data_IF_038060573305
#
_entry.id   IF_038060573305
#
_cell.length_a   1.000
_cell.length_b   1.000
_cell.length_c   1.000
_cell.angle_alpha   90.00
_cell.angle_beta   90.00
_cell.angle_gamma   90.00
#
_symmetry.space_group_name_H-M   'P 1'
#
loop_
_entity.id
_entity.type
_entity.pdbx_description
1 polymer ?
#
# COMPACT_ATOMS: atom_id res chain seq x y z
N UNK A 1 -9.51 4.24 -5.31
CA UNK A 1 -8.30 4.28 -4.02
C UNK A 1 -6.98 4.08 -4.80
N UNK A 2 -6.20 4.64 -4.08
CA UNK A 2 -4.51 4.86 -4.11
C UNK A 2 -4.08 4.42 -3.56
N UNK A 3 -2.75 3.49 -3.72
CA UNK A 3 -1.68 3.48 -3.32
C UNK A 3 -0.60 4.44 -3.89
N UNK A 4 0.27 5.26 -2.60
CA UNK A 4 1.01 6.75 -3.81
C UNK A 4 2.24 6.06 -2.54
N UNK A 5 3.36 5.60 -3.04
CA UNK A 5 4.82 5.12 -2.60
C UNK A 5 5.65 6.24 -2.83
N UNK A 6 6.04 7.38 -2.28
CA UNK A 6 7.28 7.90 -2.48
C UNK A 6 8.42 7.06 -2.08
N UNK A 7 9.35 7.43 -3.62
CA UNK A 7 10.79 6.61 -3.38
C UNK A 7 11.57 7.03 -2.20
N UNK A 8 11.55 7.12 -0.86
CA UNK A 8 12.57 7.11 -0.21
C UNK A 8 14.30 6.46 -0.26
N UNK A 9 15.19 7.20 0.37
CA UNK A 9 16.69 6.71 0.54
C UNK A 9 16.28 5.18 0.40
N UNK A 10 16.03 4.70 1.63
CA UNK A 10 15.34 3.03 2.11
C UNK A 10 15.44 2.30 0.63
N UNK A 11 14.09 2.61 0.15
CA UNK A 11 13.54 2.27 -1.35
C UNK A 11 14.16 2.31 -2.26
N UNK A 12 15.35 2.92 -2.77
CA UNK A 12 16.00 3.15 -3.90
C UNK A 12 17.54 2.78 -3.23
N UNK A 13 18.06 2.21 -2.50
CA UNK A 13 18.70 1.13 -1.65
C UNK A 13 18.40 -0.52 -2.10
N UNK A 14 16.97 -0.39 -1.86
CA UNK A 14 16.19 -1.65 -2.12
C UNK A 14 16.10 -1.79 -3.64
N UNK A 15 15.96 -0.70 -4.23
CA UNK A 15 15.79 -1.02 -5.65
C UNK A 15 17.55 -1.40 -6.11
N UNK A 16 18.07 -0.62 -5.68
CA UNK A 16 19.78 -0.94 -5.99
C UNK A 16 20.29 -1.84 -6.00
N UNK A 17 19.79 -2.79 -4.74
CA UNK A 17 20.42 -4.16 -4.35
C UNK A 17 19.47 -5.29 -4.91
N UNK A 18 18.48 -5.23 -5.84
CA UNK A 18 17.66 -6.22 -6.40
C UNK A 18 16.34 -6.42 -5.85
N UNK A 19 16.38 -5.92 -4.78
CA UNK A 19 14.97 -6.48 -3.77
C UNK A 19 13.70 -6.87 -4.68
N UNK A 20 13.02 -7.56 -4.23
CA UNK A 20 11.61 -8.19 -4.54
C UNK A 20 10.70 -6.85 -4.33
N UNK A 21 9.81 -7.76 -4.79
CA UNK A 21 8.11 -6.90 -4.44
C UNK A 21 7.90 -7.14 -3.09
N UNK A 22 8.05 -8.58 -2.33
CA UNK A 22 7.90 -8.42 -1.04
C UNK A 22 8.53 -7.31 -0.01
N UNK A 23 9.70 -7.43 -0.30
CA UNK A 23 11.23 -6.76 0.40
C UNK A 23 10.33 -4.97 0.28
N UNK A 24 10.29 -4.59 -0.78
CA UNK A 24 9.25 -3.02 -1.13
C UNK A 24 8.44 -3.09 -0.27
N UNK A 25 7.39 -3.94 -0.68
CA UNK A 25 5.99 -3.55 0.82
C UNK A 25 6.14 -3.78 1.62
N UNK A 26 7.69 -4.80 2.23
CA UNK A 26 7.51 -4.61 3.84
C UNK A 26 8.21 -3.13 3.95
N UNK A 27 9.29 -2.47 3.28
CA UNK A 27 9.53 -1.17 3.52
C UNK A 27 8.71 -0.38 3.16
N UNK A 28 7.52 -0.29 2.63
CA UNK A 28 6.28 0.82 2.42
C UNK A 28 5.83 0.70 3.71
N UNK A 29 5.18 -0.22 4.19
CA UNK A 29 4.70 -0.60 5.09
C UNK A 29 5.32 -0.07 6.85
N UNK A 30 6.80 -0.40 6.77
CA UNK A 30 7.43 0.40 7.67
C UNK A 30 7.69 1.92 7.50
N UNK A 31 7.60 2.50 6.39
CA UNK A 31 7.65 3.64 5.92
C UNK A 31 5.98 4.23 6.38
N UNK A 32 5.36 3.87 6.67
CA UNK A 32 3.75 3.84 7.24
C UNK A 32 2.48 4.09 5.93
N UNK A 33 3.71 3.94 4.61
CA UNK A 33 2.95 3.97 3.77
C UNK A 33 1.55 3.02 3.65
N UNK A 34 0.09 3.55 3.09
CA UNK A 34 -0.81 2.58 3.06
C UNK A 34 -0.81 1.69 1.67
N UNK A 35 -1.36 0.83 1.77
CA UNK A 35 -1.86 0.27 0.48
C UNK A 35 -2.80 0.05 -0.09
N UNK A 36 -3.12 0.03 -1.09
CA UNK A 36 -4.53 -0.20 -1.78
C UNK A 36 -5.38 -0.87 -0.50
N UNK A 37 -5.67 -1.66 0.31
CA UNK A 37 -6.76 -2.32 0.81
C UNK A 37 -6.73 -1.40 1.83
N UNK A 38 -5.99 -0.98 2.78
CA UNK A 38 -5.96 0.02 3.83
C UNK A 38 -6.27 1.00 3.71
N UNK A 39 -5.93 1.89 2.51
CA UNK A 39 -6.68 2.99 2.02
C UNK A 39 -8.20 2.55 1.89
N UNK A 40 -8.70 1.43 0.83
CA UNK A 40 -9.68 1.66 1.12
C UNK A 40 -10.96 0.90 2.28
N UNK A 41 -10.06 0.50 3.47
CA UNK A 41 -10.57 0.49 4.68
C UNK A 41 -11.12 1.81 5.26
N UNK A 42 -10.30 2.64 5.07
CA UNK A 42 -10.13 4.41 5.87
C UNK A 42 -11.56 4.81 5.66
N UNK A 43 -11.68 4.90 3.53
CA UNK A 43 -12.84 5.29 3.15
C UNK A 43 -14.30 4.16 3.58
N UNK A 44 -13.67 3.20 3.82
CA UNK A 44 -15.14 2.44 4.46
C UNK A 44 -15.56 2.76 5.84
N UNK A 45 -14.42 2.83 6.76
CA UNK A 45 -14.61 3.57 8.36
C UNK A 45 -15.39 5.14 8.02
N UNK A 46 -14.81 5.70 6.78
CA UNK A 46 -15.75 6.90 6.96
C UNK A 46 -16.98 7.13 6.24
N UNK A 47 -17.09 6.14 5.74
CA UNK A 47 -18.62 5.85 5.46
C UNK A 47 -18.87 6.39 3.66
N UNK A 48 -17.80 6.21 3.21
CA UNK A 48 -17.66 7.23 1.69
C UNK A 48 -17.46 5.04 0.26
N UNK A 49 -17.65 4.93 1.31
CA UNK A 49 -17.68 3.47 0.11
C UNK A 49 -17.92 2.01 1.10
N UNK A 50 -18.26 0.73 0.56
CA UNK A 50 -18.71 -0.40 1.08
C UNK A 50 -17.50 -1.35 1.54
N UNK A 51 -17.31 -2.45 2.78
CA UNK A 51 -17.12 -3.51 2.70
C UNK A 51 -16.76 -4.83 1.35
N UNK A 52 -17.81 -4.55 0.71
CA UNK A 52 -17.71 -5.27 -0.42
C UNK A 52 -17.45 -5.05 -1.73
N UNK A 53 -17.55 -3.29 -1.59
CA UNK A 53 -16.97 -2.80 -2.64
C UNK A 53 -15.40 -2.81 -3.21
N UNK A 54 -14.43 -2.80 -1.44
CA UNK A 54 -13.31 -2.66 -1.29
C UNK A 54 -12.45 -4.32 -1.56
N UNK A 55 -13.76 -5.55 -1.23
CA UNK A 55 -13.33 -6.35 -1.32
C UNK A 55 -13.51 -6.90 -2.82
N UNK A 56 -14.14 -6.39 -3.97
CA UNK A 56 -14.51 -6.53 -5.28
C UNK A 56 -12.97 -5.71 -5.80
N UNK A 57 -12.44 -4.95 -5.43
CA UNK A 57 -11.31 -3.81 -6.30
C UNK A 57 -10.24 -4.31 -5.38
N UNK A 58 -10.18 -4.89 -4.22
CA UNK A 58 -8.79 -5.34 -3.69
C UNK A 58 -8.53 -6.58 -3.85
N UNK A 59 -7.51 -7.39 -4.56
CA UNK A 59 -7.31 -8.97 -4.18
C UNK A 59 -5.67 -8.90 -3.51
N UNK A 60 -5.75 -9.82 -2.58
CA UNK A 60 -5.10 -10.17 -1.77
C UNK A 60 -3.85 -11.13 -2.62
#
# INVERSE_FOLDING_TARGET
IYEVMPISEETQNLIMTGANSLQLARQAKEEGIHDLRRSGLNKVGEGLTSLEEINRVTKD
#
